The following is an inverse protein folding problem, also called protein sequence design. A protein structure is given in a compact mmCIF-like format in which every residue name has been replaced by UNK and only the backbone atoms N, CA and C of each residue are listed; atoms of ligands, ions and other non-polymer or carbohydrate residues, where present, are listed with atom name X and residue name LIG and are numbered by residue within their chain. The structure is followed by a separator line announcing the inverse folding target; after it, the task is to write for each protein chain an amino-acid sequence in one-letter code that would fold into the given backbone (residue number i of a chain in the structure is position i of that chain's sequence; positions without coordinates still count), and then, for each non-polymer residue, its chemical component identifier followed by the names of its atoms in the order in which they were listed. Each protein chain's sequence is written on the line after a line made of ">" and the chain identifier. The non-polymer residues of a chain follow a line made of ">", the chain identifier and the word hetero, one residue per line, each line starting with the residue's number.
data_IF_904412258424
#
_entry.id   IF_904412258424
#
_cell.length_a   1.000
_cell.length_b   1.000
_cell.length_c   1.000
_cell.angle_alpha   90.00
_cell.angle_beta   90.00
_cell.angle_gamma   90.00
#
_symmetry.space_group_name_H-M   'P 1'
#
loop_
_entity.id
_entity.type
_entity.pdbx_description
1 polymer ?
#
# COMPACT_ATOMS: atom_id res chain seq x y z
N UNK A 1 3.43 -15.36 -27.13
CA UNK A 1 4.11 -14.65 -27.24
C UNK A 1 4.32 -13.53 -26.59
N UNK A 2 3.37 -12.69 -26.13
CA UNK A 2 3.22 -11.20 -24.83
C UNK A 2 3.68 -11.76 -23.62
N UNK A 3 3.86 -12.97 -22.71
CA UNK A 3 4.31 -12.88 -21.69
C UNK A 3 5.89 -13.51 -21.88
N UNK A 4 6.12 -14.21 -22.72
CA UNK A 4 8.27 -13.93 -23.25
C UNK A 4 8.61 -13.06 -23.22
N UNK A 5 7.46 -11.77 -24.45
CA UNK A 5 7.89 -10.53 -24.32
C UNK A 5 7.65 -9.31 -23.30
N UNK A 6 7.16 -10.23 -22.04
CA UNK A 6 7.16 -9.38 -20.99
C UNK A 6 6.12 -8.28 -20.83
N UNK A 7 5.36 -7.98 -21.76
CA UNK A 7 4.10 -6.96 -21.96
C UNK A 7 2.81 -7.66 -20.98
N UNK A 8 3.39 -8.45 -20.54
CA UNK A 8 2.28 -9.10 -19.63
C UNK A 8 2.76 -9.99 -18.08
N UNK A 9 2.22 -9.55 -17.07
CA UNK A 9 1.89 -10.23 -16.20
C UNK A 9 1.05 -11.32 -16.49
N UNK A 10 1.75 -12.65 -16.08
CA UNK A 10 0.42 -13.88 -15.53
C UNK A 10 0.92 -14.28 -14.75
N UNK A 11 0.12 -14.05 -13.18
CA UNK A 11 -0.26 -14.65 -12.39
C UNK A 11 -1.43 -15.81 -11.99
N UNK A 12 -0.64 -16.79 -12.04
CA UNK A 12 -1.32 -17.92 -11.38
C UNK A 12 -1.86 -18.42 -10.13
N UNK A 13 -2.98 -18.45 -10.02
CA UNK A 13 -3.48 -18.21 -8.70
C UNK A 13 -3.48 -19.47 -8.25
N UNK A 14 -3.23 -19.96 -7.32
CA UNK A 14 -2.96 -21.21 -6.22
C UNK A 14 -4.49 -21.67 -5.94
N UNK A 15 -5.45 -21.14 -5.68
CA UNK A 15 -6.96 -21.03 -5.08
C UNK A 15 -7.72 -21.68 -6.49
N UNK A 16 -7.24 -21.25 -7.73
CA UNK A 16 -8.25 -21.16 -8.85
C UNK A 16 -7.47 -21.31 -9.98
N UNK A 17 -7.98 -22.78 -11.00
CA UNK A 17 -6.60 -22.45 -12.02
C UNK A 17 -6.68 -21.44 -13.43
N UNK A 18 -7.66 -20.10 -12.57
CA UNK A 18 -7.66 -19.16 -13.79
C UNK A 18 -6.43 -18.47 -13.63
N UNK A 19 -5.92 -18.52 -14.84
CA UNK A 19 -4.64 -17.83 -14.92
C UNK A 19 -5.18 -16.20 -15.01
N UNK A 20 -4.80 -15.11 -14.21
CA UNK A 20 -5.24 -13.20 -14.21
C UNK A 20 -4.39 -12.43 -15.33
N UNK A 21 -4.37 -12.03 -16.00
CA UNK A 21 -3.32 -11.01 -16.96
C UNK A 21 -3.68 -9.91 -16.68
N UNK A 22 -2.57 -9.18 -16.33
CA UNK A 22 -2.35 -8.05 -16.01
C UNK A 22 -1.42 -7.59 -17.61
N UNK A 23 -1.44 -6.14 -17.93
CA UNK A 23 -1.23 -5.39 -18.81
C UNK A 23 0.08 -5.06 -17.70
N UNK A 24 1.42 -4.89 -18.74
CA UNK A 24 2.60 -4.54 -18.11
C UNK A 24 3.18 -3.52 -18.67
N UNK A 25 3.90 -2.45 -17.79
CA UNK A 25 4.01 -1.16 -18.56
C UNK A 25 5.38 -1.20 -19.03
N UNK A 26 5.93 -0.99 -20.60
CA UNK A 26 6.80 -1.06 -21.09
C UNK A 26 8.37 -0.41 -20.27
N UNK A 27 7.87 0.41 -19.63
CA UNK A 27 9.23 0.99 -18.97
C UNK A 27 9.03 0.80 -17.74
N UNK A 28 8.75 -0.67 -17.08
CA UNK A 28 8.98 -0.99 -15.53
C UNK A 28 9.87 -1.99 -16.56
N UNK A 29 9.93 -2.39 -17.76
CA UNK A 29 11.12 -3.67 -18.10
C UNK A 29 12.64 -3.65 -17.82
N UNK A 30 13.02 -3.78 -16.69
CA UNK A 30 14.46 -3.44 -16.70
C UNK A 30 14.86 -5.17 -16.39
N UNK A 31 16.22 -5.39 -17.05
CA UNK A 31 16.98 -6.29 -17.30
C UNK A 31 17.89 -6.86 -16.09
N UNK A 32 18.04 -7.61 -15.32
CA UNK A 32 18.99 -7.05 -14.38
C UNK A 32 19.29 -9.28 -14.38
N UNK A 33 20.63 -8.99 -14.24
CA UNK A 33 20.98 -10.86 -14.02
C UNK A 33 20.94 -11.31 -12.82
N UNK A 34 20.71 -12.43 -12.78
CA UNK A 34 20.64 -13.47 -11.71
C UNK A 34 21.49 -13.27 -10.80
N UNK A 35 22.92 -12.79 -10.83
CA UNK A 35 23.54 -13.19 -9.43
C UNK A 35 22.95 -11.44 -8.70
N UNK A 36 22.88 -10.05 -9.35
CA UNK A 36 22.18 -9.37 -8.78
C UNK A 36 20.84 -9.73 -7.83
N UNK A 37 20.16 -10.50 -8.49
CA UNK A 37 19.11 -10.77 -8.19
C UNK A 37 19.52 -11.60 -6.33
N UNK A 38 20.37 -12.59 -6.54
CA UNK A 38 20.56 -12.99 -5.60
C UNK A 38 21.26 -12.40 -4.20
N UNK A 39 21.86 -11.65 -4.79
CA UNK A 39 22.24 -10.45 -3.59
C UNK A 39 21.50 -9.85 -3.39
N UNK A 40 20.26 -9.33 -3.78
CA UNK A 40 19.81 -8.29 -3.07
C UNK A 40 18.63 -9.18 -2.53
N UNK A 41 17.77 -10.35 -2.72
CA UNK A 41 17.40 -11.27 -1.59
C UNK A 41 18.23 -11.69 -0.68
N UNK A 42 19.37 -11.45 -0.57
CA UNK A 42 20.41 -11.92 0.47
C UNK A 42 20.72 -11.15 1.58
N UNK A 43 19.97 -9.64 0.89
CA UNK A 43 20.20 -8.53 2.39
C UNK A 43 18.84 -8.55 2.93
N UNK A 44 19.69 -8.62 4.24
CA UNK A 44 18.58 -8.69 5.46
C UNK A 44 18.24 -7.28 5.54
N UNK A 45 16.88 -7.11 5.67
CA UNK A 45 16.65 -5.66 6.11
C UNK A 45 16.01 -5.56 7.63
N UNK A 46 16.33 -4.86 8.49
CA UNK A 46 16.16 -4.59 9.90
C UNK A 46 14.65 -4.60 9.76
N UNK A 47 14.06 -5.06 10.83
CA UNK A 47 12.09 -5.07 11.34
C UNK A 47 12.03 -3.77 11.18
N UNK A 48 13.13 -2.88 12.42
CA UNK A 48 12.67 -1.63 12.28
C UNK A 48 13.11 -0.43 11.27
N UNK A 49 12.11 0.64 10.98
CA UNK A 49 12.00 1.33 10.20
C UNK A 49 13.47 2.63 10.73
N UNK A 50 13.23 2.68 11.84
CA UNK A 50 14.14 3.61 12.74
C UNK A 50 15.42 3.26 12.34
N UNK A 51 15.90 1.95 12.27
CA UNK A 51 17.62 1.69 12.03
C UNK A 51 17.62 1.69 11.03
N UNK A 52 17.00 1.60 9.92
CA UNK A 52 16.87 1.76 8.27
C UNK A 52 16.88 3.42 8.59
N UNK A 53 16.39 4.19 8.77
CA UNK A 53 16.26 5.75 9.21
C UNK A 53 17.82 6.26 9.30
N UNK A 54 18.58 5.47 10.28
CA UNK A 54 19.37 5.62 11.07
C UNK A 54 21.03 5.63 9.96
N UNK A 55 20.70 4.09 9.18
CA UNK A 55 21.80 3.59 9.00
C UNK A 55 21.39 4.50 7.13
N UNK A 56 20.58 4.52 6.67
CA UNK A 56 20.57 6.12 5.58
C UNK A 56 20.88 7.19 5.97
N UNK A 57 20.97 8.08 7.07
CA UNK A 57 21.78 8.96 7.85
C UNK A 57 23.13 8.64 7.73
N UNK A 58 23.97 7.64 7.98
CA UNK A 58 24.92 6.97 8.36
C UNK A 58 25.61 6.75 7.19
N UNK A 59 24.63 6.81 6.37
CA UNK A 59 25.28 6.52 4.95
C UNK A 59 25.24 8.30 3.84
N UNK A 60 24.76 8.97 4.05
CA UNK A 60 24.78 10.45 4.26
C UNK A 60 22.99 10.26 3.12
N UNK A 61 22.25 9.90 3.01
CA UNK A 61 20.96 9.57 2.43
C UNK A 61 19.91 10.36 3.22
N UNK A 62 19.14 11.29 3.19
CA UNK A 62 18.22 12.13 3.51
C UNK A 62 16.99 10.92 3.89
N UNK A 63 16.73 9.93 4.67
CA UNK A 63 15.55 9.21 4.96
C UNK A 63 14.25 9.88 4.43
N UNK A 64 13.58 9.43 3.40
CA UNK A 64 12.19 10.03 3.28
C UNK A 64 11.13 10.00 4.20
N UNK A 65 11.29 8.90 5.25
CA UNK A 65 10.25 8.92 6.29
C UNK A 65 11.06 9.86 7.45
N UNK A 66 10.39 10.56 8.47
CA UNK A 66 10.41 10.40 9.67
C UNK A 66 10.07 9.70 10.99
N UNK A 67 10.31 8.24 10.92
CA UNK A 67 9.88 7.71 11.79
C UNK A 67 9.95 7.89 13.10
N UNK A 68 11.26 7.95 13.54
CA UNK A 68 12.12 8.24 14.81
C UNK A 68 11.07 9.27 15.34
N UNK A 69 11.36 10.66 14.75
CA UNK A 69 10.23 11.95 15.29
C UNK A 69 8.58 11.24 15.74
N UNK A 70 8.35 10.36 14.53
CA UNK A 70 6.50 9.74 14.69
C UNK A 70 6.51 9.26 15.77
N UNK A 71 7.63 8.38 16.51
CA UNK A 71 7.45 6.87 17.34
C UNK A 71 7.78 8.34 18.89
N UNK A 72 8.20 9.37 18.46
CA UNK A 72 8.92 10.50 19.96
C UNK A 72 7.55 10.91 20.38
N UNK A 73 6.97 11.61 19.19
CA UNK A 73 5.80 12.23 19.01
C UNK A 73 4.65 11.46 19.41
N UNK A 74 4.28 10.28 19.04
CA UNK A 74 3.41 8.88 19.45
C UNK A 74 3.58 8.68 21.26
N UNK A 75 4.95 8.33 21.33
CA UNK A 75 5.14 8.02 23.27
C UNK A 75 4.65 9.42 24.10
N UNK A 76 5.35 10.87 23.36
CA UNK A 76 5.48 11.66 24.18
C UNK A 76 3.97 12.16 24.33
N UNK A 77 3.28 11.87 23.31
CA UNK A 77 1.25 12.11 23.59
C UNK A 77 0.51 11.32 23.68
N UNK A 78 0.93 9.94 23.93
CA UNK A 78 0.42 9.11 24.80
C UNK A 78 -1.17 9.05 24.04
N UNK A 79 -0.32 8.62 22.48
CA UNK A 79 -1.63 8.16 21.61
C UNK A 79 -3.01 7.29 21.86
N UNK A 80 -4.29 7.78 22.63
CA UNK A 80 -4.99 6.96 21.85
C UNK A 80 -5.43 7.33 20.72
N UNK A 81 -5.99 5.88 20.24
CA UNK A 81 -6.42 6.84 19.05
C UNK A 81 -7.75 7.46 18.46
N UNK A 82 -7.15 8.66 18.24
CA UNK A 82 -8.27 9.88 18.17
C UNK A 82 -9.58 9.21 17.27
N UNK A 83 -10.56 8.64 17.65
CA UNK A 83 -11.80 8.00 16.76
C UNK A 83 -11.92 9.48 15.94
N UNK A 84 -11.97 9.00 14.69
CA UNK A 84 -12.56 10.06 13.59
C UNK A 84 -13.98 9.99 13.88
N UNK A 85 -14.44 11.38 13.88
CA UNK A 85 -16.07 11.65 14.42
C UNK A 85 -16.27 11.28 12.88
N UNK A 86 -17.46 10.40 12.68
CA UNK A 86 -18.27 10.35 11.58
C UNK A 86 -19.02 11.27 11.92
N UNK A 87 -19.25 12.27 10.68
CA UNK A 87 -20.06 12.96 10.84
C UNK A 87 -21.10 12.17 10.77
N UNK A 88 -22.49 12.42 11.19
CA UNK A 88 -23.37 11.95 11.22
C UNK A 88 -24.10 12.56 9.54
N UNK A 89 -24.61 11.76 8.93
CA UNK A 89 -24.96 12.66 7.46
C UNK A 89 -26.87 12.52 8.02
N UNK A 90 -26.88 13.34 8.53
CA UNK A 90 -28.54 13.93 8.88
C UNK A 90 -29.75 14.27 7.02
N UNK A 91 -30.38 13.87 6.89
CA UNK A 91 -30.96 14.16 5.60
C UNK A 91 -31.20 15.87 5.82
N UNK A 92 -30.45 16.12 4.79
CA UNK A 92 -31.17 17.83 4.67
C UNK A 92 -32.31 17.97 4.02
N UNK A 93 -33.41 19.12 3.98
CA UNK A 93 -34.07 18.85 2.77
C UNK A 93 -33.62 19.00 1.54
N UNK A 94 -32.31 19.47 1.01
CA UNK A 94 -31.76 19.54 -0.27
C UNK A 94 -31.41 18.05 -0.74
N UNK A 95 -31.15 16.82 0.39
CA UNK A 95 -31.15 15.47 -0.64
C UNK A 95 -32.71 14.96 -0.99
N UNK A 96 -32.46 14.61 -2.17
CA UNK A 96 -33.93 13.94 -2.70
C UNK A 96 -33.48 12.61 -2.49
N UNK A 97 -34.52 12.18 -2.16
CA UNK A 97 -34.82 10.54 -1.41
C UNK A 97 -35.24 10.08 -2.72
N UNK A 98 -34.20 9.45 -3.64
CA UNK A 98 -34.56 8.43 -4.86
C UNK A 98 -35.68 7.03 -4.54
N UNK A 99 -35.52 6.65 -3.45
CA UNK A 99 -36.14 5.65 -3.38
C UNK A 99 -37.39 5.44 -2.09
N UNK A 100 -38.22 6.56 -2.39
CA UNK A 100 -39.24 7.14 -1.63
C UNK A 100 -40.65 5.95 -1.44
N UNK A 101 -40.70 5.08 -2.42
CA UNK A 101 -41.70 4.18 -3.26
C UNK A 101 -41.20 2.40 -2.38
N UNK A 102 -40.35 2.21 -2.01
CA UNK A 102 -39.91 1.76 -1.25
C UNK A 102 -39.36 1.12 0.11
N UNK A 103 -40.56 0.71 1.08
CA UNK A 103 -40.65 1.11 2.39
C UNK A 103 -39.33 0.41 3.17
N UNK A 104 -39.58 -1.06 2.66
CA UNK A 104 -39.08 -2.37 3.02
C UNK A 104 -37.49 -1.77 3.58
N UNK A 105 -36.74 -0.72 3.00
CA UNK A 105 -35.41 -0.70 2.96
C UNK A 105 -35.14 0.42 3.96
N UNK A 106 -36.08 0.84 5.04
CA UNK A 106 -35.62 1.85 5.70
C UNK A 106 -36.25 1.01 7.22
N UNK A 107 -36.57 -0.29 7.32
CA UNK A 107 -36.58 -0.90 8.64
C UNK A 107 -35.66 -1.01 9.32
#
# INVERSE_FOLDING_TARGET
>A
ELKAAGEVWLLSNLDSQEDIVYPNDPRAIMKVDDDIKQLFRGIELPRDMVDIEKDLQKNGMKPATNTAKRKEVAQVQGIKPKQKQKKKREFTKRTKLTNAHLPELFQ
#
